data_IF_021589961774
#
_entry.id   IF_021589961774
#
_cell.length_a   1.000
_cell.length_b   1.000
_cell.length_c   1.000
_cell.angle_alpha   90.00
_cell.angle_beta   90.00
_cell.angle_gamma   90.00
#
_symmetry.space_group_name_H-M   'P 1'
#
loop_
_entity.id
_entity.type
_entity.pdbx_description
1 polymer ?
#
# COMPACT_ATOMS: atom_id res chain seq x y z
N UNK A 1 -22.96 63.79 -15.63
CA UNK A 1 -24.67 63.58 -16.30
C UNK A 1 -24.90 62.92 -14.92
N UNK A 2 -25.88 63.23 -13.84
CA UNK A 2 -26.74 64.07 -13.89
C UNK A 2 -27.71 63.49 -14.62
N UNK A 3 -28.69 62.84 -13.31
CA UNK A 3 -30.13 63.44 -13.41
C UNK A 3 -30.70 62.81 -12.12
N UNK A 4 -31.27 63.81 -10.80
CA UNK A 4 -31.99 64.38 -10.10
C UNK A 4 -33.68 64.12 -10.99
N UNK A 5 -34.58 64.06 -9.74
CA UNK A 5 -34.97 65.21 -8.78
C UNK A 5 -36.23 64.30 -8.00
N UNK A 6 -36.62 64.48 -6.76
CA UNK A 6 -37.22 65.44 -5.84
C UNK A 6 -38.84 65.52 -6.30
N UNK A 7 -39.65 65.29 -4.75
CA UNK A 7 -40.98 66.11 -5.17
C UNK A 7 -41.60 64.19 -4.18
N UNK A 8 -42.51 65.42 -2.64
CA UNK A 8 -42.88 66.20 -1.95
C UNK A 8 -43.36 65.25 -0.60
N UNK A 9 -42.43 65.80 0.59
CA UNK A 9 -43.05 66.48 1.98
C UNK A 9 -44.54 66.32 1.87
N UNK A 10 -44.41 65.75 2.97
CA UNK A 10 -45.16 66.19 4.52
C UNK A 10 -46.69 66.63 4.45
N UNK A 11 -47.20 66.35 6.10
CA UNK A 11 -48.53 66.55 6.67
C UNK A 11 -49.72 65.76 6.36
N UNK A 12 -50.78 65.76 7.28
CA UNK A 12 -51.12 65.17 8.78
C UNK A 12 -51.49 64.03 8.92
N UNK A 13 -51.12 63.87 10.26
CA UNK A 13 -52.27 63.38 11.32
C UNK A 13 -53.71 63.38 11.38
N UNK A 14 -54.27 62.36 11.94
CA UNK A 14 -55.19 62.08 13.00
C UNK A 14 -56.35 62.02 12.20
N UNK A 15 -57.13 61.37 12.76
CA UNK A 15 -58.47 61.21 13.00
C UNK A 15 -59.56 61.05 11.80
N UNK A 16 -60.29 60.32 11.86
CA UNK A 16 -61.89 59.63 12.01
C UNK A 16 -63.00 58.37 12.18
N UNK A 17 -63.20 58.34 13.10
CA UNK A 17 -64.20 57.25 13.80
C UNK A 17 -64.93 57.01 12.61
N UNK A 18 -65.62 55.86 13.24
CA UNK A 18 -67.28 55.59 13.38
C UNK A 18 -67.79 54.63 12.06
N UNK A 19 -68.24 53.39 12.68
CA UNK A 19 -69.63 53.05 12.40
C UNK A 19 -70.14 52.43 10.91
N UNK A 20 -70.34 51.01 11.38
CA UNK A 20 -72.53 50.58 10.99
C UNK A 20 -72.21 49.69 9.95
N UNK A 21 -73.21 49.08 9.21
CA UNK A 21 -73.31 47.73 9.62
C UNK A 21 -73.70 46.50 8.17
N UNK A 22 -73.97 45.37 8.69
CA UNK A 22 -74.67 44.32 8.27
C UNK A 22 -74.15 43.99 6.19
N UNK A 23 -73.56 42.64 6.52
CA UNK A 23 -74.36 41.39 6.64
C UNK A 23 -74.04 40.68 4.89
N UNK A 24 -73.07 39.42 5.23
CA UNK A 24 -73.31 38.42 4.32
C UNK A 24 -73.28 36.79 5.33
N UNK A 25 -74.15 36.50 6.11
CA UNK A 25 -73.86 35.23 6.64
C UNK A 25 -73.89 34.16 5.64
N UNK A 26 -72.95 33.46 5.47
CA UNK A 26 -73.31 31.68 4.61
C UNK A 26 -72.49 30.60 5.76
N UNK A 27 -73.36 30.25 6.60
CA UNK A 27 -72.70 28.98 7.26
C UNK A 27 -71.96 28.32 7.07
N UNK A 28 -70.92 27.71 7.76
CA UNK A 28 -70.33 26.75 7.97
C UNK A 28 -70.33 26.19 9.43
N UNK A 29 -71.26 25.52 9.63
CA UNK A 29 -70.88 24.68 11.30
C UNK A 29 -70.43 23.74 11.53
N UNK A 30 -68.84 24.19 12.17
CA UNK A 30 -68.46 23.23 12.73
C UNK A 30 -68.92 22.77 14.04
N UNK A 31 -68.91 21.25 13.46
CA UNK A 31 -69.63 20.61 14.69
C UNK A 31 -69.45 20.65 15.78
N UNK A 32 -69.94 20.91 16.96
CA UNK A 32 -69.78 20.23 18.67
C UNK A 32 -69.31 18.74 18.50
N UNK A 33 -68.47 18.83 17.92
CA UNK A 33 -67.55 17.70 18.66
C UNK A 33 -67.24 17.94 20.02
N UNK A 34 -67.80 17.06 20.80
CA UNK A 34 -67.10 17.26 22.17
C UNK A 34 -65.83 17.67 22.72
N UNK A 35 -65.09 18.68 22.73
CA UNK A 35 -64.12 18.88 23.12
C UNK A 35 -63.55 18.65 24.26
N UNK A 36 -62.86 17.73 24.60
CA UNK A 36 -62.66 17.12 26.17
C UNK A 36 -62.05 18.22 26.24
N UNK A 37 -62.48 18.78 27.70
CA UNK A 37 -62.03 19.82 28.11
C UNK A 37 -60.68 19.18 29.25
N UNK A 38 -59.64 19.28 28.46
CA UNK A 38 -58.46 19.25 29.22
C UNK A 38 -58.21 20.31 30.09
N UNK A 39 -57.45 19.35 31.43
CA UNK A 39 -57.57 20.54 32.56
C UNK A 39 -55.87 20.63 32.71
N UNK A 40 -55.77 21.92 32.81
CA UNK A 40 -54.15 22.65 33.04
C UNK A 40 -53.58 21.60 34.14
N UNK A 41 -52.22 21.44 33.96
CA UNK A 41 -51.71 21.03 35.27
C UNK A 41 -51.04 22.06 35.95
N UNK A 42 -50.81 21.95 37.49
CA UNK A 42 -50.37 22.75 38.03
C UNK A 42 -48.74 22.45 38.71
N UNK A 43 -48.00 22.58 38.31
CA UNK A 43 -46.24 22.63 38.89
C UNK A 43 -45.87 23.29 39.83
N UNK A 44 -45.68 23.75 40.98
CA UNK A 44 -45.08 24.91 41.80
C UNK A 44 -45.69 25.80 41.73
N UNK A 45 -46.79 25.89 41.46
CA UNK A 45 -47.88 27.33 41.53
C UNK A 45 -48.19 28.04 39.86
N UNK A 46 -47.13 27.10 38.72
CA UNK A 46 -47.18 27.46 37.54
C UNK A 46 -48.00 26.66 36.61
N UNK A 47 -49.03 27.45 35.94
CA UNK A 47 -50.17 26.44 34.93
C UNK A 47 -49.13 26.00 33.69
N UNK A 48 -49.25 24.78 33.53
CA UNK A 48 -49.05 24.16 32.51
C UNK A 48 -49.94 23.24 31.60
N UNK A 49 -49.97 23.63 30.18
CA UNK A 49 -51.11 22.79 29.08
C UNK A 49 -51.16 21.46 29.14
N UNK A 50 -51.78 20.65 29.10
CA UNK A 50 -51.75 19.34 28.34
C UNK A 50 -51.28 19.16 26.98
N UNK A 51 -50.59 18.19 26.96
CA UNK A 51 -49.24 17.63 26.23
C UNK A 51 -47.97 18.56 26.59
N UNK A 52 -47.74 19.60 27.33
CA UNK A 52 -47.00 20.81 27.86
C UNK A 52 -45.74 19.69 28.23
N UNK A 53 -44.34 19.40 27.54
CA UNK A 53 -43.37 19.13 28.70
C UNK A 53 -42.72 20.34 28.70
N UNK A 54 -41.76 20.07 29.73
CA UNK A 54 -40.98 21.09 30.40
C UNK A 54 -39.56 20.54 31.71
N UNK A 55 -38.83 21.02 31.37
CA UNK A 55 -37.47 21.14 32.19
C UNK A 55 -37.15 21.30 33.42
N UNK A 56 -37.43 20.49 34.15
CA UNK A 56 -37.52 21.27 36.21
C UNK A 56 -36.10 21.34 36.38
N UNK A 57 -35.12 20.63 35.92
CA UNK A 57 -33.50 20.43 35.83
C UNK A 57 -32.93 19.42 34.80
N UNK A 58 -31.48 19.62 35.25
CA UNK A 58 -30.79 18.97 33.58
C UNK A 58 -31.12 17.40 34.16
N UNK A 59 -32.14 16.58 35.16
CA UNK A 59 -32.59 15.47 34.86
C UNK A 59 -33.77 15.11 35.40
N UNK A 60 -34.32 16.10 34.45
CA UNK A 60 -36.08 15.78 35.11
C UNK A 60 -36.91 16.69 33.76
N UNK A 61 -37.58 15.60 33.72
CA UNK A 61 -38.63 16.20 32.76
C UNK A 61 -39.99 15.77 33.16
N UNK A 62 -40.82 16.90 32.72
CA UNK A 62 -42.15 16.69 33.28
C UNK A 62 -42.99 16.71 32.40
N UNK A 63 -44.00 16.02 32.06
CA UNK A 63 -45.10 16.00 31.06
C UNK A 63 -46.30 16.50 31.48
N UNK A 64 -47.59 17.49 31.08
CA UNK A 64 -48.65 17.30 31.60
C UNK A 64 -49.61 16.47 30.71
N UNK A 65 -50.31 15.52 31.60
CA UNK A 65 -51.78 14.99 30.92
C UNK A 65 -52.86 14.87 31.93
N UNK A 66 -53.42 16.03 31.19
CA UNK A 66 -55.31 16.20 31.76
C UNK A 66 -55.15 16.53 33.18
N UNK A 67 -54.29 17.25 33.99
CA UNK A 67 -54.36 17.89 35.37
C UNK A 67 -53.16 16.60 36.29
N UNK A 68 -52.98 15.85 35.46
CA UNK A 68 -51.53 14.77 35.83
C UNK A 68 -50.29 15.04 35.52
N UNK A 69 -49.53 15.27 36.02
CA UNK A 69 -48.22 15.98 35.94
C UNK A 69 -47.32 14.48 36.24
N UNK A 70 -46.58 14.27 35.61
CA UNK A 70 -45.79 12.76 35.18
C UNK A 70 -44.19 13.79 34.98
N UNK A 71 -43.46 12.95 36.27
CA UNK A 71 -42.11 13.85 35.93
C UNK A 71 -41.59 12.42 35.77
N UNK A 72 -40.10 12.47 34.74
CA UNK A 72 -39.33 11.52 34.56
C UNK A 72 -38.13 11.83 35.39
N UNK A 73 -37.30 11.18 35.96
CA UNK A 73 -35.60 11.49 36.51
C UNK A 73 -34.78 10.68 35.85
N UNK A 74 -33.58 11.01 34.78
CA UNK A 74 -32.91 10.67 34.69
C UNK A 74 -31.86 10.05 35.58
N UNK A 75 -31.78 8.55 35.66
CA UNK A 75 -30.94 8.05 36.52
C UNK A 75 -29.43 7.98 36.22
N UNK A 76 -28.62 7.90 36.79
CA UNK A 76 -27.04 7.95 35.89
C UNK A 76 -25.85 6.47 36.28
N UNK A 77 -25.47 6.31 35.52
CA UNK A 77 -24.35 4.87 36.17
C UNK A 77 -23.19 6.03 36.41
N UNK A 78 -22.32 5.10 37.86
CA UNK A 78 -21.80 5.44 38.76
C UNK A 78 -20.46 6.16 38.13
N UNK A 79 -19.51 6.94 37.34
CA UNK A 79 -18.54 7.32 36.85
C UNK A 79 -17.03 6.37 37.48
N UNK A 80 -16.31 5.56 36.96
CA UNK A 80 -15.56 4.59 37.33
C UNK A 80 -14.02 5.75 37.34
N UNK A 81 -13.64 7.18 37.80
CA UNK A 81 -12.69 7.54 37.49
C UNK A 81 -12.39 8.91 38.51
N UNK A 82 -11.10 9.18 38.75
CA UNK A 82 -10.71 9.53 40.21
C UNK A 82 -11.49 10.81 40.09
N UNK A 83 -11.47 11.80 39.22
CA UNK A 83 -12.42 13.42 38.68
C UNK A 83 -12.89 13.29 37.65
N UNK A 84 -14.33 13.04 38.43
CA UNK A 84 -15.57 13.53 37.28
C UNK A 84 -16.36 14.15 37.51
N UNK A 85 -16.30 15.04 35.91
CA UNK A 85 -16.78 16.42 35.57
C UNK A 85 -18.36 16.30 34.98
N UNK A 86 -18.82 16.86 35.93
CA UNK A 86 -20.82 17.03 35.34
C UNK A 86 -20.57 18.28 33.79
N UNK A 87 -20.93 18.16 32.52
CA UNK A 87 -21.20 19.00 31.33
C UNK A 87 -22.13 19.86 32.03
N UNK A 88 -22.26 21.47 31.53
CA UNK A 88 -23.31 22.20 31.89
C UNK A 88 -24.54 21.54 30.96
N UNK A 89 -25.42 21.88 31.68
CA UNK A 89 -26.97 21.62 31.11
C UNK A 89 -27.10 19.79 30.81
N UNK A 90 -25.95 19.31 31.24
CA UNK A 90 -26.63 17.64 31.28
C UNK A 90 -26.40 17.23 32.27
N UNK A 91 -27.57 16.07 32.68
CA UNK A 91 -27.64 15.21 33.49
C UNK A 91 -26.65 14.90 34.41
N UNK A 92 -25.58 13.53 34.10
CA UNK A 92 -24.68 13.01 34.36
C UNK A 92 -23.29 13.42 34.23
N UNK A 93 -22.63 13.16 35.39
CA UNK A 93 -21.42 13.02 35.23
C UNK A 93 -20.36 12.38 34.06
N UNK A 94 -19.41 12.78 33.63
CA UNK A 94 -18.47 11.93 33.19
C UNK A 94 -17.10 12.15 33.18
N UNK A 95 -16.48 10.69 32.71
CA UNK A 95 -14.95 11.05 33.14
C UNK A 95 -14.13 11.54 31.71
N UNK A 96 -13.02 12.65 32.26
CA UNK A 96 -12.68 12.53 31.10
C UNK A 96 -11.71 11.78 30.40
N UNK A 97 -11.21 12.70 29.37
CA UNK A 97 -9.92 11.99 28.52
C UNK A 97 -8.80 11.91 29.52
N UNK A 98 -8.16 11.46 30.31
CA UNK A 98 -7.08 11.33 30.37
C UNK A 98 -5.52 10.64 30.08
N UNK A 99 -4.52 11.79 29.21
CA UNK A 99 -4.04 10.97 28.75
C UNK A 99 -2.41 11.32 28.80
N UNK A 100 -1.66 10.31 29.53
CA UNK A 100 -0.19 10.50 30.33
C UNK A 100 0.77 9.96 29.39
N UNK A 101 2.02 11.00 28.47
CA UNK A 101 2.85 10.28 28.00
C UNK A 101 3.89 10.27 28.25
N UNK A 102 4.91 9.16 28.16
CA UNK A 102 6.64 8.62 28.87
C UNK A 102 7.26 9.71 28.32
N UNK A 103 7.37 9.49 26.74
CA UNK A 103 8.74 9.30 25.98
C UNK A 103 7.81 9.68 24.74
N UNK A 104 8.44 10.39 23.95
CA UNK A 104 8.49 10.73 22.41
C UNK A 104 9.88 10.96 21.64
N UNK A 105 9.96 10.08 20.57
CA UNK A 105 11.44 9.34 20.27
C UNK A 105 11.09 9.85 18.74
N UNK A 106 12.02 10.65 17.79
CA UNK A 106 11.80 11.52 16.49
C UNK A 106 13.26 10.26 16.05
N UNK A 107 12.96 9.85 15.15
CA UNK A 107 13.87 9.27 14.14
C UNK A 107 13.75 9.61 12.68
N UNK A 108 15.15 10.04 12.08
CA UNK A 108 14.94 10.40 10.67
C UNK A 108 14.97 9.05 9.32
N UNK A 109 13.90 10.00 8.39
CA UNK A 109 13.22 8.43 7.45
C UNK A 109 13.74 8.83 6.23
N UNK A 110 14.22 9.90 5.88
CA UNK A 110 14.87 10.92 4.70
C UNK A 110 16.21 11.27 4.85
N UNK A 111 16.67 11.22 3.99
CA UNK A 111 18.31 12.46 4.09
C UNK A 111 17.67 13.75 4.02
N UNK A 112 18.52 14.71 4.67
CA UNK A 112 18.28 16.25 4.38
C UNK A 112 18.71 16.52 2.69
N UNK A 113 17.32 16.77 2.15
CA UNK A 113 17.58 17.61 0.87
C UNK A 113 17.64 19.02 0.91
N UNK A 114 18.58 19.74 0.34
CA UNK A 114 18.94 21.16 0.84
C UNK A 114 18.85 21.76 -1.04
N UNK A 115 17.69 22.30 -0.67
CA UNK A 115 17.27 23.43 -1.99
C UNK A 115 17.80 24.12 -2.27
N UNK A 116 18.13 24.97 -3.03
CA UNK A 116 19.09 25.78 -3.54
C UNK A 116 19.03 27.82 -3.26
N UNK A 117 17.36 27.95 -2.18
CA UNK A 117 17.62 28.55 -1.45
C UNK A 117 18.27 28.76 0.07
N UNK A 118 18.90 27.43 0.22
CA UNK A 118 19.08 27.58 1.70
C UNK A 118 18.81 26.48 2.87
N UNK A 119 17.25 26.00 2.29
CA UNK A 119 15.92 25.51 3.20
C UNK A 119 16.83 23.81 2.84
N UNK A 120 16.74 23.89 4.26
CA UNK A 120 16.97 21.97 4.46
C UNK A 120 15.40 21.65 4.72
N UNK A 121 15.06 20.22 4.13
CA UNK A 121 14.24 19.29 4.50
C UNK A 121 14.93 18.29 5.25
N UNK A 122 14.18 17.66 6.00
CA UNK A 122 14.18 16.61 6.45
C UNK A 122 12.67 15.89 7.16
N UNK A 123 12.06 14.26 6.52
CA UNK A 123 11.16 13.63 6.84
C UNK A 123 11.70 12.85 8.31
N UNK A 124 10.72 13.45 9.40
CA UNK A 124 10.81 12.48 10.36
C UNK A 124 9.65 11.47 10.81
N UNK A 125 9.55 10.61 11.08
CA UNK A 125 8.58 9.21 12.36
C UNK A 125 8.73 10.16 14.10
N UNK A 126 7.59 9.86 14.25
CA UNK A 126 7.57 10.58 15.64
C UNK A 126 7.11 9.26 16.69
N UNK A 127 7.52 8.01 17.55
CA UNK A 127 7.02 7.35 18.29
C UNK A 127 6.71 7.74 19.55
N UNK A 128 5.29 8.00 19.96
CA UNK A 128 4.63 8.54 21.39
C UNK A 128 4.57 7.14 21.68
N UNK A 129 5.17 6.73 23.21
CA UNK A 129 4.86 6.24 24.35
C UNK A 129 3.92 6.52 25.46
N UNK A 130 2.48 5.74 25.29
CA UNK A 130 2.22 6.18 27.08
C UNK A 130 2.28 6.00 27.61
N UNK A 131 1.88 5.95 29.07
CA UNK A 131 1.43 5.44 30.34
C UNK A 131 0.33 4.43 30.23
N UNK A 132 0.48 3.45 30.71
CA UNK A 132 -0.47 2.11 30.51
C UNK A 132 -0.76 2.45 32.37
N UNK A 133 -2.10 3.05 32.83
CA UNK A 133 -2.23 3.12 34.35
C UNK A 133 -3.72 3.13 34.26
N UNK A 134 -4.49 2.80 35.70
CA UNK A 134 -5.83 2.78 35.84
C UNK A 134 -6.81 4.24 35.36
N UNK A 135 -6.22 5.43 35.59
CA UNK A 135 -6.90 6.63 35.56
C UNK A 135 -6.44 6.92 34.28
N UNK A 136 -5.46 6.44 33.24
CA UNK A 136 -4.97 6.76 32.01
C UNK A 136 -6.71 6.50 30.82
N UNK A 137 -6.40 7.00 29.85
CA UNK A 137 -7.81 6.37 29.05
C UNK A 137 -7.07 6.64 27.21
N UNK A 138 -8.08 6.61 26.46
CA UNK A 138 -7.48 7.09 25.17
C UNK A 138 -7.98 8.51 25.17
N UNK A 139 -7.59 8.98 23.74
CA UNK A 139 -8.71 10.10 23.29
C UNK A 139 -8.92 10.05 21.75
N UNK A 140 -10.41 11.40 21.77
CA UNK A 140 -10.87 11.06 20.14
C UNK A 140 -11.18 12.61 19.77
N UNK A 141 -11.20 12.91 18.87
CA UNK A 141 -10.83 14.37 18.52
C UNK A 141 -10.46 15.20 17.46
N UNK A 142 -10.31 16.10 17.46
CA UNK A 142 -9.58 16.70 16.04
C UNK A 142 -8.36 17.63 16.99
N UNK A 143 -7.67 18.21 16.39
CA UNK A 143 -6.34 18.68 16.35
C UNK A 143 -5.37 18.35 17.74
N UNK A 144 -5.76 17.35 18.27
CA UNK A 144 -5.54 16.55 19.84
C UNK A 144 -4.05 16.88 20.13
N UNK A 145 -3.24 17.26 19.20
CA UNK A 145 -1.59 17.25 19.38
C UNK A 145 -0.97 18.14 18.64
N UNK A 146 0.14 18.50 19.25
CA UNK A 146 0.29 19.80 18.68
C UNK A 146 2.32 18.59 19.06
N UNK A 147 2.96 18.94 17.64
CA UNK A 147 4.52 18.46 17.54
C UNK A 147 5.34 19.37 17.43
N UNK A 148 5.92 20.54 18.02
CA UNK A 148 7.02 21.56 17.39
C UNK A 148 8.32 20.53 17.12
N UNK A 149 9.27 21.23 16.10
CA UNK A 149 10.51 20.71 16.04
C UNK A 149 11.46 21.68 15.87
N UNK A 150 12.52 21.76 16.27
CA UNK A 150 13.41 22.73 15.78
C UNK A 150 14.82 21.87 15.61
N UNK A 151 16.55 22.19 15.73
CA UNK A 151 17.42 21.97 15.38
C UNK A 151 18.31 22.23 16.50
N UNK A 152 18.89 21.75 17.29
CA UNK A 152 19.62 21.70 19.06
C UNK A 152 20.94 21.29 18.35
N UNK A 153 21.95 22.42 18.32
CA UNK A 153 23.28 22.81 17.89
C UNK A 153 23.82 22.05 19.65
N UNK A 154 24.81 20.88 19.50
CA UNK A 154 25.50 20.26 20.67
C UNK A 154 25.96 21.27 21.73
N UNK A 155 26.19 21.18 22.60
CA UNK A 155 26.52 22.02 23.81
C UNK A 155 25.73 23.71 23.43
N UNK A 156 24.80 23.60 23.08
CA UNK A 156 23.65 25.14 23.22
C UNK A 156 22.42 24.56 23.97
N UNK A 157 22.02 25.59 24.04
CA UNK A 157 20.20 25.89 24.21
C UNK A 157 19.52 26.25 23.33
N UNK A 158 20.09 26.55 22.14
CA UNK A 158 20.05 27.47 21.45
C UNK A 158 18.55 26.75 19.81
N UNK A 159 17.64 27.24 19.82
CA UNK A 159 16.80 26.63 18.97
C UNK A 159 16.64 27.40 17.68
N UNK A 160 16.70 26.11 16.34
CA UNK A 160 17.18 26.76 15.20
C UNK A 160 16.25 26.31 14.89
N UNK A 161 15.82 27.40 13.74
CA UNK A 161 14.36 26.67 13.03
C UNK A 161 12.73 26.24 13.59
N UNK A 162 12.62 26.49 14.94
CA UNK A 162 12.10 26.23 15.69
C UNK A 162 10.21 26.29 14.87
N UNK A 163 10.11 25.27 14.97
CA UNK A 163 8.54 25.01 14.16
C UNK A 163 7.59 24.73 15.09
N UNK A 164 6.44 25.52 15.50
CA UNK A 164 5.54 24.90 16.60
C UNK A 164 4.67 23.62 16.65
N UNK A 165 4.16 24.08 14.90
CA UNK A 165 3.55 22.32 14.41
C UNK A 165 3.92 22.31 13.45
N UNK A 166 4.45 21.19 13.36
CA UNK A 166 5.42 20.16 12.42
C UNK A 166 3.87 18.97 11.83
N UNK A 167 2.80 18.71 12.09
CA UNK A 167 1.89 18.21 11.96
C UNK A 167 0.92 18.47 11.58
N UNK A 168 0.59 17.66 9.98
CA UNK A 168 -0.63 18.53 9.29
C UNK A 168 -1.99 17.70 10.14
N UNK A 169 -2.79 18.35 9.26
CA UNK A 169 -4.56 18.74 10.11
C UNK A 169 -5.00 16.99 10.04
N UNK A 170 -4.21 15.82 9.59
CA UNK A 170 -4.42 14.09 9.70
C UNK A 170 -4.03 13.78 11.00
N UNK A 171 -2.63 14.08 11.09
CA UNK A 171 -1.63 13.27 11.78
C UNK A 171 -2.14 14.01 13.38
N UNK A 172 -2.36 15.76 12.77
CA UNK A 172 -3.00 16.30 14.72
C UNK A 172 -4.41 15.74 15.06
N UNK A 173 -4.93 15.03 14.41
CA UNK A 173 -6.64 15.19 14.83
C UNK A 173 -6.35 12.96 14.55
N UNK A 174 -5.09 12.67 14.73
CA UNK A 174 -4.84 11.16 15.01
C UNK A 174 -5.77 10.69 16.43
N UNK A 175 -6.66 9.78 16.39
CA UNK A 175 -7.01 9.08 17.75
C UNK A 175 -5.96 8.34 18.51
N UNK A 176 -6.16 8.32 19.77
CA UNK A 176 -5.42 7.70 20.82
C UNK A 176 -6.25 6.61 21.36
N UNK A 177 -6.15 5.40 21.14
CA UNK A 177 -6.58 4.30 21.45
C UNK A 177 -6.13 3.63 22.80
N UNK A 178 -6.44 3.82 23.74
CA UNK A 178 -5.42 2.89 25.39
C UNK A 178 -4.46 2.01 24.92
N UNK A 179 -3.68 1.84 25.24
CA UNK A 179 -2.78 0.37 24.69
C UNK A 179 -2.22 0.28 23.60
N UNK A 180 -2.46 0.86 22.66
CA UNK A 180 -1.92 1.62 21.36
C UNK A 180 -0.98 2.11 21.14
N UNK A 181 0.00 2.30 20.15
CA UNK A 181 0.94 3.39 19.82
C UNK A 181 0.93 4.20 19.03
N UNK A 182 1.24 5.52 19.14
CA UNK A 182 1.01 6.67 18.10
C UNK A 182 2.40 6.97 17.63
N UNK A 183 2.42 6.51 16.24
CA UNK A 183 3.72 7.18 15.45
C UNK A 183 3.05 7.87 14.24
N UNK A 184 3.55 9.10 14.62
CA UNK A 184 3.53 10.42 13.35
C UNK A 184 4.54 10.17 12.54
N UNK A 185 3.90 9.31 11.58
CA UNK A 185 4.96 9.14 9.94
C UNK A 185 4.80 10.02 9.13
N UNK A 186 6.06 10.08 8.18
CA UNK A 186 6.40 11.33 7.29
C UNK A 186 6.10 12.72 7.71
N UNK A 187 6.30 12.95 8.88
CA UNK A 187 6.41 14.35 9.39
C UNK A 187 7.45 15.20 8.95
N UNK A 188 6.79 16.20 7.80
CA UNK A 188 7.57 17.07 6.96
C UNK A 188 8.24 18.58 7.49
N UNK A 189 10.02 18.21 7.93
CA UNK A 189 10.13 19.44 8.70
C UNK A 189 11.09 20.53 8.06
N UNK A 190 10.93 21.67 7.48
CA UNK A 190 11.96 22.75 6.73
C UNK A 190 12.27 23.53 7.97
N UNK A 191 13.74 23.69 7.54
CA UNK A 191 13.76 24.42 8.37
C UNK A 191 15.36 25.12 7.67
N UNK A 192 16.01 26.19 8.10
CA UNK A 192 16.72 27.55 7.41
C UNK A 192 18.06 27.01 8.03
N UNK A 193 18.88 26.14 7.06
CA UNK A 193 20.21 25.74 7.43
C UNK A 193 21.34 26.65 7.54
N UNK A 194 21.94 27.12 9.14
CA UNK A 194 23.13 27.30 8.56
C UNK A 194 24.63 26.15 7.97
N UNK A 195 25.51 27.04 7.95
CA UNK A 195 26.52 26.15 7.85
C UNK A 195 26.84 25.18 9.02
N UNK A 196 25.58 24.14 9.77
CA UNK A 196 25.96 23.36 10.16
C UNK A 196 26.30 21.70 9.65
N UNK A 197 27.08 21.14 10.46
CA UNK A 197 28.13 19.86 10.20
C UNK A 197 26.71 19.07 10.92
N UNK A 198 26.45 17.70 10.86
CA UNK A 198 25.52 16.94 11.31
C UNK A 198 26.11 16.08 12.69
N UNK A 199 26.88 16.00 13.06
CA UNK A 199 28.00 15.82 14.27
C UNK A 199 27.63 16.69 15.26
N UNK A 200 27.25 18.17 14.90
CA UNK A 200 27.09 19.29 15.81
C UNK A 200 25.53 19.46 16.45
N UNK A 201 25.10 18.84 15.78
CA UNK A 201 23.45 18.89 16.11
C UNK A 201 22.39 17.70 16.19
N UNK A 202 21.36 18.38 17.27
CA UNK A 202 20.49 17.15 17.18
C UNK A 202 19.29 17.46 16.25
N UNK A 203 18.39 17.08 16.00
CA UNK A 203 16.74 17.32 15.64
C UNK A 203 15.78 16.64 17.04
N UNK A 204 15.31 17.61 17.28
CA UNK A 204 14.47 17.55 19.08
C UNK A 204 13.09 17.66 18.28
N UNK A 205 12.42 16.80 19.18
CA UNK A 205 10.47 16.90 18.79
C UNK A 205 10.14 17.60 20.52
N UNK A 206 9.11 18.15 20.21
CA UNK A 206 8.48 18.45 21.55
C UNK A 206 6.99 18.25 21.61
N UNK A 207 6.39 16.76 22.15
CA UNK A 207 4.66 16.79 21.75
C UNK A 207 3.99 17.51 23.11
N UNK A 208 2.89 18.07 22.90
CA UNK A 208 1.54 19.29 23.63
C UNK A 208 0.32 18.58 23.14
N UNK A 209 -0.19 18.71 23.84
CA UNK A 209 -1.89 19.32 23.93
C UNK A 209 -2.08 20.01 22.95
N UNK A 210 -3.19 19.85 21.63
CA UNK A 210 -3.33 20.29 20.84
C UNK A 210 -3.84 21.62 21.22
N UNK A 211 -3.40 23.17 20.59
CA UNK A 211 -4.19 24.33 20.93
C UNK A 211 -5.65 24.34 20.79
N UNK A 212 -5.85 24.11 19.83
CA UNK A 212 -7.85 24.03 19.15
C UNK A 212 -8.15 22.51 19.27
N UNK A 213 -7.82 21.43 20.33
CA UNK A 213 -8.32 20.42 20.75
C UNK A 213 -9.45 20.57 21.32
N UNK A 214 -10.47 19.30 20.56
CA UNK A 214 -11.95 19.43 20.52
C UNK A 214 -12.26 17.78 20.75
N UNK A 215 -12.71 16.93 21.61
CA UNK A 215 -13.05 15.99 21.67
C UNK A 215 -14.47 15.75 21.15
N UNK A 216 -14.59 14.42 20.15
CA UNK A 216 -15.96 14.13 19.75
C UNK A 216 -17.46 14.14 20.64
N UNK A 217 -17.14 13.83 21.57
CA UNK A 217 -18.39 14.22 22.61
C UNK A 217 -18.35 15.24 23.34
N UNK A 218 -17.17 16.31 23.23
CA UNK A 218 -17.23 17.81 24.30
C UNK A 218 -16.57 17.02 25.55
N UNK A 219 -16.32 16.32 26.17
CA UNK A 219 -15.29 15.55 27.18
C UNK A 219 -13.91 16.30 27.41
N UNK A 220 -13.82 16.90 28.88
CA UNK A 220 -12.32 17.35 28.68
C UNK A 220 -11.19 16.50 28.64
N UNK A 221 -10.29 17.23 27.47
CA UNK A 221 -9.12 16.43 27.74
C UNK A 221 -7.80 17.12 28.19
N UNK A 222 -7.45 16.19 29.27
CA UNK A 222 -6.09 16.61 30.10
C UNK A 222 -5.52 15.78 29.33
N UNK A 223 -4.23 16.32 29.59
CA UNK A 223 -2.63 15.83 28.22
C UNK A 223 -1.69 16.01 29.78
N UNK A 224 -0.87 15.09 30.22
CA UNK A 224 0.09 15.31 31.22
C UNK A 224 1.38 14.51 30.58
N UNK A 225 2.53 14.20 31.73
CA UNK A 225 3.59 13.50 31.57
C UNK A 225 4.12 12.96 32.19
N UNK A 226 4.92 11.52 32.54
CA UNK A 226 5.50 11.02 33.18
C UNK A 226 6.88 11.08 33.58
N UNK A 227 7.75 11.10 34.80
CA UNK A 227 6.76 11.06 35.68
C UNK A 227 5.99 12.41 36.51
N UNK A 228 6.27 13.35 36.00
CA UNK A 228 5.56 14.53 36.55
C UNK A 228 5.03 15.16 35.75
N UNK A 229 3.94 16.02 35.42
CA UNK A 229 2.81 16.21 34.72
C UNK A 229 2.98 17.78 33.90
N UNK A 230 4.10 18.27 34.56
CA UNK A 230 4.40 19.66 33.69
C UNK A 230 6.28 19.31 33.02
N UNK A 231 6.03 17.89 32.82
CA UNK A 231 7.89 17.87 32.16
C UNK A 231 7.65 17.83 30.55
N UNK A 232 8.17 18.63 30.22
CA UNK A 232 8.63 19.00 28.36
C UNK A 232 8.99 17.86 28.14
N UNK A 233 7.93 17.05 27.29
CA UNK A 233 8.14 15.86 26.21
C UNK A 233 9.14 16.01 25.49
N UNK A 234 10.26 16.28 25.22
CA UNK A 234 11.18 16.52 24.57
C UNK A 234 12.37 15.08 24.26
N UNK A 235 11.73 14.80 22.71
CA UNK A 235 12.62 13.66 22.29
C UNK A 235 13.79 14.06 21.37
N UNK A 236 15.02 14.00 21.24
CA UNK A 236 15.71 14.56 19.97
C UNK A 236 16.65 12.97 19.49
N UNK A 237 17.18 13.10 17.93
CA UNK A 237 17.71 12.47 17.73
C UNK A 237 19.01 12.88 16.88
N UNK A 238 20.31 12.32 16.80
CA UNK A 238 21.40 13.00 15.86
C UNK A 238 21.32 13.34 14.54
N UNK A 239 21.30 14.47 13.95
CA UNK A 239 21.06 14.82 12.60
C UNK A 239 22.38 13.74 11.72
N UNK A 240 22.99 13.20 12.47
CA UNK A 240 23.64 12.07 11.92
C UNK A 240 23.02 10.76 12.69
N UNK A 241 21.92 10.57 12.64
CA UNK A 241 21.22 9.53 12.91
C UNK A 241 20.29 9.48 11.80
N UNK A 242 20.72 8.42 10.91
CA UNK A 242 19.87 7.44 9.50
C UNK A 242 21.81 7.72 8.57
N UNK A 243 22.54 8.60 8.92
CA UNK A 243 24.06 8.45 8.42
C UNK A 243 25.40 7.41 9.17
N UNK A 244 24.58 6.66 10.12
CA UNK A 244 25.31 5.10 9.95
C UNK A 244 24.45 4.16 9.67
N UNK A 245 23.70 4.40 8.52
CA UNK A 245 23.21 3.43 7.13
C UNK A 245 23.72 3.85 6.20
N UNK A 246 25.27 3.54 6.29
CA UNK A 246 26.00 3.66 4.53
C UNK A 246 25.28 2.53 3.75
N UNK A 247 25.20 3.29 2.45
CA UNK A 247 24.77 2.40 1.24
C UNK A 247 26.06 2.08 0.85
N UNK A 248 25.40 0.28 0.42
CA UNK A 248 26.92 -0.41 -0.34
C UNK A 248 26.95 0.10 -2.18
N UNK A 249 27.77 0.19 -2.32
CA UNK A 249 28.42 0.53 -3.52
C UNK A 249 29.21 -0.54 -4.08
N UNK A 250 28.60 -1.16 -5.04
CA UNK A 250 29.39 -1.51 -6.34
C UNK A 250 29.29 -1.60 -7.68
N UNK A 251 29.50 -2.42 -8.53
CA UNK A 251 29.40 -1.64 -9.54
C UNK A 251 28.10 -1.39 -10.53
N UNK A 252 27.04 -2.35 -10.06
CA UNK A 252 26.07 -2.03 -10.53
C UNK A 252 24.82 -0.58 -10.07
N UNK A 253 25.64 -0.12 -8.81
CA UNK A 253 24.99 0.82 -8.47
C UNK A 253 25.11 1.46 -6.78
N UNK A 254 24.07 1.64 -6.11
CA UNK A 254 23.58 2.23 -4.84
C UNK A 254 23.14 1.13 -4.25
N UNK A 255 23.04 0.34 -3.25
CA UNK A 255 22.40 -0.71 -2.41
C UNK A 255 22.14 -0.27 -0.97
N UNK A 256 20.50 -0.01 -0.62
CA UNK A 256 20.42 0.51 0.50
C UNK A 256 20.97 -0.73 1.63
N UNK A 257 20.61 -0.16 2.67
CA UNK A 257 21.05 -1.37 4.05
C UNK A 257 19.34 -2.31 3.86
N UNK A 258 20.05 -3.34 4.32
CA UNK A 258 19.18 -4.57 4.53
C UNK A 258 18.64 -4.93 2.93
N UNK A 259 19.02 -4.40 1.83
CA UNK A 259 19.01 -4.38 0.57
C UNK A 259 19.53 -5.92 -0.07
N UNK A 260 19.44 -6.79 -0.87
CA UNK A 260 19.90 -8.26 -1.04
C UNK A 260 19.50 -8.39 -2.51
N UNK A 261 20.80 -8.44 -3.37
CA UNK A 261 21.20 -8.46 -4.56
C UNK A 261 22.16 -9.54 -4.99
N UNK A 262 21.91 -9.68 -6.51
CA UNK A 262 23.00 -10.94 -7.17
C UNK A 262 23.57 -10.11 -7.76
N UNK A 263 25.07 -9.88 -7.57
CA UNK A 263 25.87 -9.24 -8.18
C UNK A 263 26.22 -9.24 -9.83
N UNK A 264 26.64 -10.66 -9.67
CA UNK A 264 26.61 -11.84 -10.62
C UNK A 264 25.90 -12.97 -10.61
N UNK A 265 25.48 -14.42 -11.71
CA UNK A 265 25.00 -15.85 -11.68
C UNK A 265 25.37 -16.21 -10.08
N UNK A 266 26.61 -16.10 -9.86
CA UNK A 266 27.55 -16.80 -8.78
C UNK A 266 27.55 -16.09 -7.29
N UNK A 267 27.00 -14.44 -7.32
CA UNK A 267 27.63 -13.76 -6.16
C UNK A 267 25.99 -13.10 -5.54
N UNK A 268 26.26 -13.70 -4.58
CA UNK A 268 24.97 -12.91 -3.49
C UNK A 268 25.08 -12.20 -2.19
N UNK A 269 24.53 -10.71 -2.74
CA UNK A 269 25.06 -10.11 -1.09
C UNK A 269 23.83 -8.79 -1.28
N UNK A 270 24.29 -8.85 0.71
CA UNK A 270 23.56 -8.48 1.40
C UNK A 270 24.23 -6.99 1.76
N UNK A 271 23.77 -6.09 2.29
CA UNK A 271 23.81 -4.61 2.33
C UNK A 271 23.84 -4.39 4.23
N UNK A 272 24.80 -4.77 4.68
CA UNK A 272 25.32 -4.28 6.27
C UNK A 272 25.77 -2.77 6.08
N UNK A 273 24.90 -1.71 6.66
CA UNK A 273 25.25 -0.70 7.24
C UNK A 273 26.76 -0.54 6.16
N UNK A 274 26.36 -0.39 5.24
CA UNK A 274 28.00 0.63 4.24
C UNK A 274 28.91 -0.96 4.25
N UNK A 275 29.14 -2.20 4.46
CA UNK A 275 29.47 -3.17 4.04
C UNK A 275 29.04 -4.21 3.17
N UNK A 276 29.15 -4.15 1.94
CA UNK A 276 28.38 -5.30 1.31
C UNK A 276 29.41 -6.87 1.98
N UNK A 277 27.81 -7.66 2.27
CA UNK A 277 28.68 -9.11 2.70
C UNK A 277 27.87 -9.72 1.42
N UNK A 278 29.07 -10.45 0.83
CA UNK A 278 28.60 -11.14 -0.46
C UNK A 278 29.19 -12.79 -0.29
N UNK A 279 28.44 -13.81 -0.52
CA UNK A 279 28.79 -15.13 -0.72
C UNK A 279 28.76 -15.10 -2.50
N UNK A 280 30.06 -15.91 -2.75
CA UNK A 280 30.15 -16.55 -3.61
C UNK A 280 29.87 -18.22 -3.72
N UNK A 281 29.31 -18.50 -4.52
CA UNK A 281 29.04 -19.98 -4.90
C UNK A 281 30.52 -20.66 -5.60
N UNK A 282 30.82 -21.87 -5.04
CA UNK A 282 31.88 -22.38 -5.54
C UNK A 282 31.14 -22.90 -6.32
N UNK A 283 31.64 -23.90 -7.56
CA UNK A 283 31.18 -24.55 -8.39
C UNK A 283 32.05 -25.68 -8.69
N UNK A 284 31.62 -27.33 -8.64
CA UNK A 284 32.49 -28.26 -8.67
C UNK A 284 32.67 -28.49 -10.31
N UNK A 285 33.85 -29.32 -10.14
CA UNK A 285 34.55 -29.24 -11.70
C UNK A 285 33.74 -30.06 -12.72
N UNK A 286 32.97 -29.79 -13.80
CA UNK A 286 32.22 -30.54 -14.70
C UNK A 286 32.82 -31.92 -15.26
N UNK A 287 33.88 -31.86 -14.74
CA UNK A 287 34.50 -33.12 -15.45
C UNK A 287 34.39 -33.72 -16.75
N UNK A 288 34.31 -32.58 -17.89
CA UNK A 288 34.57 -32.52 -19.27
C UNK A 288 35.44 -32.08 -20.36
N UNK A 289 35.41 -32.32 -21.80
CA UNK A 289 36.07 -31.39 -22.53
C UNK A 289 35.17 -30.18 -22.86
N UNK A 290 35.51 -29.01 -22.41
CA UNK A 290 35.43 -27.86 -23.10
C UNK A 290 33.97 -27.75 -22.74
N UNK A 291 33.69 -27.13 -21.16
CA UNK A 291 32.30 -26.94 -20.47
C UNK A 291 31.99 -25.75 -20.84
N UNK A 292 30.72 -25.49 -21.11
CA UNK A 292 30.46 -24.44 -21.71
C UNK A 292 29.09 -22.92 -20.34
N UNK A 293 29.41 -22.07 -20.58
CA UNK A 293 28.30 -21.12 -19.12
C UNK A 293 26.99 -20.81 -19.83
N UNK A 294 26.22 -21.45 -19.33
CA UNK A 294 24.63 -21.09 -19.68
C UNK A 294 24.43 -20.03 -19.24
N UNK A 295 23.96 -18.79 -20.03
CA UNK A 295 23.48 -17.29 -19.57
C UNK A 295 22.51 -17.18 -18.75
N UNK A 296 23.21 -16.47 -17.98
CA UNK A 296 22.78 -16.50 -16.21
C UNK A 296 22.49 -17.30 -15.38
N UNK A 297 23.56 -18.58 -15.82
CA UNK A 297 23.84 -19.73 -15.06
C UNK A 297 25.23 -19.52 -13.99
N UNK A 298 25.50 -19.46 -12.86
CA UNK A 298 26.69 -19.15 -11.98
C UNK A 298 27.95 -20.71 -12.57
N UNK A 299 27.60 -21.80 -12.72
CA UNK A 299 28.13 -23.16 -13.14
C UNK A 299 28.25 -23.54 -14.49
N UNK A 300 29.52 -24.08 -14.97
CA UNK A 300 29.87 -24.53 -15.77
C UNK A 300 28.98 -25.85 -16.25
N UNK A 301 29.29 -26.03 -17.42
CA UNK A 301 27.59 -27.18 -17.63
C UNK A 301 28.66 -28.03 -19.07
N UNK A 302 28.36 -29.26 -18.70
CA UNK A 302 28.83 -29.69 -19.82
C UNK A 302 28.03 -29.98 -21.19
N UNK A 303 28.50 -30.12 -22.62
CA UNK A 303 28.23 -29.85 -23.56
C UNK A 303 27.54 -31.11 -23.56
N UNK A 304 25.93 -31.45 -24.26
CA UNK A 304 25.66 -32.53 -25.02
C UNK A 304 26.69 -32.81 -26.31
N UNK A 305 26.83 -33.67 -26.35
CA UNK A 305 27.47 -34.00 -27.54
C UNK A 305 27.71 -35.55 -28.35
N UNK A 306 26.69 -35.22 -29.39
CA UNK A 306 26.24 -36.61 -30.04
C UNK A 306 27.13 -36.54 -31.33
N UNK A 307 27.49 -37.80 -31.83
CA UNK A 307 28.19 -37.76 -33.25
C UNK A 307 27.18 -38.95 -34.07
N UNK A 308 26.80 -38.16 -35.07
CA UNK A 308 25.92 -39.43 -36.02
C UNK A 308 26.43 -40.12 -36.63
N UNK A 309 26.84 -41.31 -36.74
CA UNK A 309 27.64 -42.40 -37.22
C UNK A 309 27.11 -43.30 -38.63
N UNK A 310 26.30 -42.72 -38.44
CA UNK A 310 25.14 -42.93 -40.41
C UNK A 310 23.85 -43.37 -39.81
N UNK A 311 23.06 -42.74 -40.86
CA UNK A 311 21.39 -42.51 -41.29
C UNK A 311 21.06 -43.50 -42.22
N UNK A 312 20.10 -44.39 -41.56
CA UNK A 312 19.73 -45.58 -42.57
C UNK A 312 18.39 -45.16 -42.67
N UNK A 313 17.85 -44.77 -43.81
CA UNK A 313 16.33 -44.86 -44.34
C UNK A 313 15.68 -46.57 -44.60
N UNK A 314 14.69 -47.15 -44.41
CA UNK A 314 14.17 -48.24 -44.19
C UNK A 314 12.40 -48.02 -44.93
N UNK A 315 12.21 -48.68 -46.44
CA UNK A 315 11.19 -48.15 -47.01
C UNK A 315 9.96 -49.30 -45.75
N UNK A 316 9.15 -48.77 -45.43
CA UNK A 316 8.37 -49.99 -44.73
C UNK A 316 6.90 -50.07 -45.80
N UNK A 317 6.35 -48.83 -46.44
CA UNK A 317 5.48 -49.98 -47.37
C UNK A 317 5.34 -48.18 -48.42
N UNK A 318 4.60 -49.02 -49.68
CA UNK A 318 4.59 -47.84 -50.39
C UNK A 318 3.14 -48.18 -51.06
N UNK A 319 2.20 -47.00 -51.22
CA UNK A 319 1.12 -47.03 -52.23
C UNK A 319 1.28 -47.91 -53.27
N UNK A 320 -0.20 -48.49 -53.75
CA UNK A 320 -0.31 -49.36 -55.49
C UNK A 320 -0.22 -48.07 -56.53
N UNK A 321 0.38 -46.94 -56.42
CA UNK A 321 0.38 -45.44 -56.72
C UNK A 321 1.99 -44.71 -57.31
N UNK A 322 2.46 -45.50 -56.09
CA UNK A 322 4.03 -45.08 -56.06
C UNK A 322 4.28 -43.88 -55.33
N UNK A 323 3.37 -42.82 -55.74
CA UNK A 323 3.52 -41.77 -54.51
C UNK A 323 3.86 -41.12 -53.39
N UNK A 324 3.25 -42.09 -52.15
CA UNK A 324 2.88 -42.08 -51.16
C UNK A 324 4.21 -43.40 -50.66
N UNK A 325 5.33 -42.94 -49.80
CA UNK A 325 6.66 -43.35 -48.80
C UNK A 325 6.14 -43.45 -47.44
N UNK A 326 6.58 -45.01 -46.88
CA UNK A 326 6.45 -44.50 -45.53
C UNK A 326 7.64 -45.20 -45.32
N UNK A 327 8.26 -44.33 -44.51
CA UNK A 327 9.58 -44.54 -43.91
C UNK A 327 10.44 -44.90 -42.99
N UNK A 328 10.80 -45.78 -42.37
CA UNK A 328 11.36 -45.71 -40.90
C UNK A 328 13.12 -45.59 -41.28
N UNK A 329 13.56 -44.16 -40.50
CA UNK A 329 15.10 -43.69 -40.75
C UNK A 329 15.64 -43.94 -39.16
N UNK A 330 16.04 -45.10 -39.26
CA UNK A 330 17.55 -45.66 -38.24
C UNK A 330 18.63 -44.50 -38.27
N UNK A 331 18.79 -43.99 -37.06
CA UNK A 331 20.05 -43.29 -36.60
C UNK A 331 21.00 -43.88 -35.66
N UNK A 332 22.21 -44.24 -36.02
CA UNK A 332 23.37 -44.81 -35.47
C UNK A 332 24.02 -43.62 -34.89
N UNK A 333 24.52 -43.75 -33.48
CA UNK A 333 25.34 -42.25 -33.12
C UNK A 333 26.64 -43.07 -33.28
N UNK A 334 28.10 -42.79 -33.10
CA UNK A 334 29.38 -43.50 -32.92
C UNK A 334 29.65 -42.93 -31.36
N UNK A 335 29.22 -43.96 -30.80
CA UNK A 335 29.73 -43.77 -29.13
C UNK A 335 31.27 -43.74 -28.84
N UNK A 336 31.37 -42.69 -28.00
CA UNK A 336 32.85 -42.30 -27.08
C UNK A 336 32.69 -42.11 -26.15
N UNK A 337 33.92 -42.09 -25.12
CA UNK A 337 33.42 -41.66 -23.41
C UNK A 337 32.84 -40.02 -23.30
N UNK A 338 33.18 -39.27 -24.60
CA UNK A 338 32.61 -38.04 -24.63
C UNK A 338 30.67 -38.21 -24.89
N UNK A 339 30.15 -39.51 -25.42
CA UNK A 339 28.82 -39.17 -25.93
C UNK A 339 28.35 -38.94 -24.54
N UNK A 340 27.09 -38.22 -24.48
CA UNK A 340 26.09 -37.70 -23.66
C UNK A 340 24.63 -38.03 -24.03
N UNK A 341 23.63 -38.40 -23.18
CA UNK A 341 22.18 -38.22 -23.55
C UNK A 341 21.83 -36.78 -23.78
N UNK A 342 20.99 -36.32 -24.72
CA UNK A 342 20.50 -35.20 -25.26
C UNK A 342 19.01 -35.29 -24.52
N UNK A 343 18.70 -34.31 -24.27
CA UNK A 343 17.67 -33.25 -23.70
C UNK A 343 17.01 -32.33 -23.76
N UNK A 344 15.67 -31.94 -24.49
CA UNK A 344 15.14 -30.40 -24.98
C UNK A 344 14.05 -30.80 -25.78
N UNK A 345 14.03 -30.03 -26.44
CA UNK A 345 13.14 -29.04 -27.87
C UNK A 345 13.68 -28.87 -28.88
N UNK A 346 13.13 -29.53 -30.12
CA UNK A 346 13.13 -28.82 -31.29
C UNK A 346 14.59 -29.56 -31.55
N UNK A 347 15.16 -30.72 -31.21
CA UNK A 347 16.65 -31.21 -31.03
C UNK A 347 17.22 -31.62 -32.88
N UNK A 348 16.41 -32.02 -33.76
CA UNK A 348 16.43 -32.82 -34.43
C UNK A 348 16.16 -31.99 -35.85
N UNK A 349 16.82 -32.24 -36.84
CA UNK A 349 16.34 -31.36 -38.39
C UNK A 349 17.01 -32.93 -39.23
N UNK A 350 15.82 -33.40 -39.92
CA UNK A 350 15.84 -34.15 -40.95
C UNK A 350 15.62 -34.39 -42.03
N UNK A 351 16.67 -33.94 -42.74
CA UNK A 351 15.79 -33.72 -44.67
C UNK A 351 15.66 -35.24 -45.38
N UNK A 352 14.72 -35.45 -46.23
CA UNK A 352 15.09 -36.19 -47.63
C UNK A 352 14.92 -35.82 -48.63
N UNK A 353 15.17 -36.41 -49.61
CA UNK A 353 15.11 -36.05 -51.19
C UNK A 353 15.68 -37.58 -51.97
N UNK A 354 15.47 -37.37 -53.01
CA UNK A 354 15.16 -38.60 -54.05
C UNK A 354 16.41 -38.59 -55.10
N UNK A 355 17.09 -39.35 -55.32
CA UNK A 355 18.20 -39.21 -55.88
C UNK A 355 17.98 -40.55 -57.46
N UNK A 356 18.34 -40.55 -58.15
CA UNK A 356 18.61 -41.41 -59.09
C UNK A 356 19.56 -42.37 -59.30
N UNK A 357 20.88 -41.81 -58.89
CA UNK A 357 22.10 -42.91 -58.08
C UNK A 357 22.55 -42.93 -57.14
N UNK A 358 23.14 -44.16 -56.61
CA UNK A 358 24.00 -43.98 -55.43
C UNK A 358 25.00 -43.16 -54.90
N UNK A 359 25.22 -41.98 -55.85
CA UNK A 359 26.64 -40.99 -55.73
C UNK A 359 26.61 -40.34 -54.98
N UNK A 360 25.60 -39.82 -54.23
CA UNK A 360 24.78 -38.65 -53.06
C UNK A 360 25.37 -37.50 -53.54
N UNK A 361 25.73 -37.31 -54.45
CA UNK A 361 26.11 -35.88 -55.13
C UNK A 361 25.16 -35.77 -56.55
N UNK A 362 24.27 -36.16 -56.72
CA UNK A 362 23.93 -35.54 -57.92
C UNK A 362 22.38 -34.74 -57.51
N UNK A 363 21.67 -34.70 -58.53
CA UNK A 363 20.46 -33.41 -57.82
C UNK A 363 19.57 -34.43 -56.63
N UNK A 364 18.95 -33.07 -56.25
CA UNK A 364 18.14 -33.52 -55.03
C UNK A 364 16.77 -33.33 -55.79
N UNK A 365 16.24 -34.63 -55.95
CA UNK A 365 14.37 -34.71 -56.29
C UNK A 365 13.61 -34.71 -55.14
N UNK A 366 12.55 -33.26 -55.13
CA UNK A 366 11.45 -33.40 -54.06
C UNK A 366 11.92 -32.78 -52.46
N UNK A 367 13.10 -32.61 -52.51
CA UNK A 367 14.01 -32.20 -51.74
C UNK A 367 13.04 -31.18 -50.37
N UNK A 368 12.96 -32.16 -48.85
CA UNK A 368 12.22 -31.31 -47.88
C UNK A 368 13.16 -31.26 -46.87
N UNK A 369 13.30 -29.81 -46.76
CA UNK A 369 14.30 -29.60 -45.24
C UNK A 369 14.52 -30.03 -44.50
N UNK A 370 12.83 -30.07 -43.87
CA UNK A 370 12.63 -30.76 -42.26
C UNK A 370 11.20 -31.48 -42.72
N UNK A 371 11.65 -32.98 -42.10
CA UNK A 371 10.43 -34.38 -42.87
C UNK A 371 9.41 -34.20 -41.01
N UNK A 372 10.57 -34.08 -40.48
CA UNK A 372 10.04 -34.52 -38.85
C UNK A 372 9.02 -33.48 -38.38
N UNK A 373 7.95 -34.08 -37.73
CA UNK A 373 6.86 -33.39 -36.99
C UNK A 373 7.42 -32.72 -35.61
N UNK A 374 6.47 -32.09 -34.45
CA UNK A 374 6.99 -31.34 -33.52
C UNK A 374 7.66 -32.37 -32.34
N UNK A 375 6.80 -33.91 -32.24
CA UNK A 375 7.06 -34.65 -31.51
C UNK A 375 9.01 -35.27 -31.75
N UNK A 376 8.72 -35.60 -32.89
CA UNK A 376 9.46 -36.09 -33.32
C UNK A 376 10.91 -35.48 -33.30
N UNK A 377 10.87 -34.29 -33.70
CA UNK A 377 11.94 -33.16 -33.37
C UNK A 377 12.43 -33.29 -32.06
N UNK A 378 11.45 -33.32 -31.21
CA UNK A 378 11.70 -33.00 -29.74
C UNK A 378 12.00 -34.19 -28.95
N UNK A 379 12.45 -35.43 -29.54
CA UNK A 379 12.61 -36.84 -28.78
C UNK A 379 13.63 -36.81 -28.16
N UNK A 380 13.83 -37.26 -27.08
CA UNK A 380 15.47 -37.04 -26.39
C UNK A 380 16.23 -38.73 -26.60
N UNK A 381 17.47 -38.00 -26.63
CA UNK A 381 18.45 -39.29 -27.07
C UNK A 381 19.20 -39.82 -25.56
N UNK A 382 18.33 -41.15 -25.86
CA UNK A 382 19.35 -41.55 -24.55
C UNK A 382 21.02 -43.01 -24.91
N UNK A 383 21.84 -42.27 -24.28
CA UNK A 383 23.08 -43.19 -24.37
C UNK A 383 22.82 -44.55 -25.00
N UNK A 384 23.44 -45.08 -25.31
CA UNK A 384 23.11 -47.05 -26.23
C UNK A 384 21.79 -47.19 -26.53
N UNK A 385 21.06 -46.20 -27.16
CA UNK A 385 19.78 -46.40 -28.20
C UNK A 385 20.00 -45.61 -29.34
N UNK A 386 19.21 -46.75 -30.50
CA UNK A 386 18.99 -46.29 -31.64
C UNK A 386 17.76 -45.71 -31.63
N UNK A 387 17.55 -44.29 -31.82
CA UNK A 387 16.32 -43.30 -32.25
C UNK A 387 16.02 -43.80 -33.89
N UNK A 388 14.97 -43.84 -33.83
CA UNK A 388 14.11 -44.16 -35.14
C UNK A 388 13.13 -43.36 -35.74
N UNK A 389 12.95 -42.86 -36.44
CA UNK A 389 11.86 -41.53 -37.30
C UNK A 389 10.94 -42.40 -38.06
N UNK A 390 9.52 -42.77 -37.73
CA UNK A 390 8.86 -42.97 -38.60
C UNK A 390 7.92 -41.85 -39.40
N UNK A 391 8.58 -41.65 -40.36
CA UNK A 391 7.73 -40.45 -41.78
C UNK A 391 7.21 -40.57 -43.08
N UNK A 392 6.21 -40.05 -42.90
CA UNK A 392 5.01 -40.63 -44.61
C UNK A 392 6.01 -39.51 -45.40
N UNK A 393 6.28 -39.36 -46.56
CA UNK A 393 6.82 -38.96 -47.49
C UNK A 393 5.74 -39.37 -48.52
N UNK A 394 5.23 -37.87 -49.39
CA UNK A 394 4.81 -37.61 -51.18
C UNK A 394 5.85 -37.16 -51.93
N UNK A 395 5.51 -38.08 -52.66
CA UNK A 395 6.43 -37.67 -54.11
C UNK A 395 6.07 -37.04 -55.26
N UNK A 396 6.02 -35.89 -55.61
CA UNK A 396 5.21 -35.20 -56.33
C UNK A 396 5.85 -34.91 -57.84
N UNK A 397 7.62 -35.22 -57.53
CA UNK A 397 7.59 -34.54 -58.97
C UNK A 397 7.73 -36.03 -59.98
N UNK A 398 7.19 -35.20 -61.09
CA UNK A 398 7.30 -36.15 -62.13
C UNK A 398 8.24 -36.65 -63.16
N UNK A 399 9.20 -36.32 -62.60
CA UNK A 399 11.01 -36.80 -63.45
C UNK A 399 10.81 -38.21 -62.68
N UNK A 400 10.08 -38.28 -61.56
CA UNK A 400 10.47 -39.84 -60.83
C UNK A 400 9.38 -40.92 -61.39
N UNK A 401 9.73 -41.97 -62.41
CA UNK A 401 9.27 -42.68 -62.87
C UNK A 401 9.50 -44.12 -62.35
N UNK A 402 8.51 -44.73 -61.76
CA UNK A 402 8.46 -46.11 -61.43
C UNK A 402 9.17 -46.95 -62.21
N UNK A 403 10.37 -47.56 -62.26
CA UNK A 403 11.34 -48.59 -62.53
C UNK A 403 12.51 -48.58 -63.00
N UNK A 404 12.74 -47.07 -62.83
CA UNK A 404 14.24 -46.80 -62.79
C UNK A 404 15.28 -46.32 -61.44
N UNK A 405 16.06 -47.33 -61.02
CA UNK A 405 16.28 -47.41 -59.85
C UNK A 405 16.50 -45.63 -58.77
N UNK A 406 15.61 -45.91 -58.19
CA UNK A 406 15.51 -44.74 -57.02
C UNK A 406 16.17 -45.02 -55.97
N UNK A 407 16.82 -43.87 -54.88
CA UNK A 407 17.17 -44.12 -53.81
C UNK A 407 17.04 -42.60 -53.14
N UNK A 408 16.08 -43.24 -51.82
CA UNK A 408 15.81 -42.57 -50.58
C UNK A 408 17.00 -41.78 -49.89
N UNK A 409 17.35 -40.48 -50.02
CA UNK A 409 18.60 -40.11 -49.23
C UNK A 409 18.18 -39.00 -47.83
#
# INVERSE_FOLDING_TARGET
MMMNRSWYLVCLVFVSLVIVVHHASSQESISISSGIQLLPCIYHGVPFVHSEVWRVDECTTCTCDNSTTTCVVESCQPAHCTEHVKPPGECCSVCPYDVTVRKVEPTIQTKRNVTTNGDATIVLAADVTFKDAKDTSGVRGESLWELSAWIAPVNTTHRIGFTEQVLNVDQASQWYVKGNRIIFLDVVYTFVAPSLNCDEANVCVELKRGRNAVTTDGRPFNFGSDPDSSTSLIGCTSLCAGRDIFPCVDTEGIHLHEDVWQRDPCTHCTCNNGTAACSTKECPDPGCNRPVRLKGECCLSCPYHVRVRRVSPFVMAQDQIGDQVHLRVLITFHESQHTTNVTGINLWKLSAWVALDQTKTGKRYDYREQILDATQRSQQYVKGETPAFAVDLGIADTAVVCGTAFYMC
#
